data_IF_499320725933
#
_entry.id   IF_499320725933
#
_cell.length_a   1.000
_cell.length_b   1.000
_cell.length_c   1.000
_cell.angle_alpha   90.00
_cell.angle_beta   90.00
_cell.angle_gamma   90.00
#
_symmetry.space_group_name_H-M   'P 1'
#
loop_
_entity.id
_entity.type
_entity.pdbx_description
1 polymer ?
#
# COMPACT_ATOMS: atom_id res chain seq x y z
N UNK A 1 1.94 11.67 1.99
CA UNK A 1 1.94 12.78 0.19
C UNK A 1 1.68 11.50 -0.66
N UNK A 2 0.73 11.42 -1.54
CA UNK A 2 -0.34 10.17 -2.32
C UNK A 2 0.55 10.43 -3.65
N UNK A 3 0.84 9.53 -4.11
CA UNK A 3 1.67 9.16 -5.34
C UNK A 3 1.09 8.19 -6.67
N UNK A 4 0.57 7.06 -5.90
CA UNK A 4 -0.59 6.28 -7.14
C UNK A 4 -1.66 5.67 -6.46
N UNK A 5 -2.84 5.66 -7.25
CA UNK A 5 -3.80 4.79 -6.55
C UNK A 5 -4.01 3.70 -7.72
N UNK A 6 -4.74 2.50 -7.13
CA UNK A 6 -4.91 2.10 -7.70
C UNK A 6 -6.08 0.87 -7.19
N UNK A 7 -6.98 0.32 -8.13
CA UNK A 7 -7.97 -0.08 -7.75
C UNK A 7 -7.91 -2.01 -8.19
N UNK A 8 -7.57 -2.72 -7.08
CA UNK A 8 -7.46 -4.21 -8.30
C UNK A 8 -8.68 -4.92 -8.37
N UNK A 9 -8.73 -6.00 -9.19
CA UNK A 9 -9.58 -6.85 -9.72
C UNK A 9 -10.49 -7.52 -8.75
N UNK A 10 -10.25 -7.83 -7.38
CA UNK A 10 -10.85 -7.98 -6.12
C UNK A 10 -11.72 -6.67 -5.37
N UNK A 11 -11.58 -5.80 -5.89
CA UNK A 11 -12.03 -4.29 -5.59
C UNK A 11 -11.35 -3.62 -4.53
N UNK A 12 -10.16 -4.13 -3.68
CA UNK A 12 -9.50 -3.29 -2.98
C UNK A 12 -9.03 -2.11 -3.29
N UNK A 13 -9.36 -0.83 -2.92
CA UNK A 13 -7.93 0.19 -3.17
C UNK A 13 -7.10 0.30 -2.67
N UNK A 14 -5.61 0.23 -3.48
CA UNK A 14 -4.58 0.51 -2.73
C UNK A 14 -4.26 2.00 -2.70
N UNK A 15 -3.04 2.28 -2.05
CA UNK A 15 -2.64 4.08 -2.28
C UNK A 15 -1.29 4.02 -1.99
N UNK A 16 -0.45 4.75 -2.91
CA UNK A 16 1.03 4.64 -2.54
C UNK A 16 1.13 5.79 -2.03
N UNK A 17 1.61 6.02 -0.96
CA UNK A 17 2.30 7.24 -0.22
C UNK A 17 3.47 7.02 0.34
N UNK A 18 4.45 8.55 0.86
CA UNK A 18 5.58 8.57 1.52
C UNK A 18 5.56 7.64 2.49
N UNK A 19 4.46 7.69 3.51
CA UNK A 19 4.07 6.45 4.63
C UNK A 19 3.79 5.14 4.60
N UNK A 20 4.11 4.58 3.61
CA UNK A 20 3.61 3.55 3.45
C UNK A 20 3.07 2.68 2.30
N UNK A 21 1.92 1.52 2.30
CA UNK A 21 1.44 1.32 1.15
C UNK A 21 -0.17 1.66 2.46
N UNK A 22 -1.11 1.95 1.78
CA UNK A 22 -2.64 1.92 2.51
C UNK A 22 -3.89 0.88 1.19
N UNK A 23 -4.33 -0.02 1.98
CA UNK A 23 -5.19 -0.70 1.57
C UNK A 23 -6.98 -0.49 2.19
N UNK A 24 -7.56 -0.22 1.36
CA UNK A 24 -8.81 0.31 1.58
C UNK A 24 -9.80 -0.68 0.78
N UNK A 25 -10.43 -1.51 1.78
CA UNK A 25 -11.51 -2.65 2.04
C UNK A 25 -13.07 -2.42 1.27
N UNK A 26 -13.48 -0.83 1.21
CA UNK A 26 -15.10 -0.26 1.56
C UNK A 26 -15.04 -0.03 3.12
N UNK A 27 -14.71 0.04 3.86
CA UNK A 27 -14.90 -0.27 5.29
C UNK A 27 -13.86 0.55 6.25
N UNK A 28 -12.54 -0.17 5.85
CA UNK A 28 -11.35 -0.31 6.87
C UNK A 28 -10.24 0.12 6.06
N UNK A 29 -9.26 0.84 6.31
CA UNK A 29 -7.99 0.72 5.84
C UNK A 29 -7.11 -0.23 7.08
N UNK A 30 -6.17 -0.73 5.87
CA UNK A 30 -4.42 -1.47 6.44
C UNK A 30 -3.16 -1.04 5.89
N UNK A 31 -2.68 -0.45 6.83
CA UNK A 31 -1.49 -0.05 6.72
C UNK A 31 -0.37 -1.29 6.43
N UNK A 32 0.52 -1.07 5.35
CA UNK A 32 1.84 -1.86 5.16
C UNK A 32 3.28 -0.66 5.38
N UNK A 33 3.97 -0.83 6.51
CA UNK A 33 4.96 -0.22 6.58
C UNK A 33 6.02 -1.17 6.55
N UNK A 34 7.33 -0.48 6.29
CA UNK A 34 8.54 -1.51 6.99
C UNK A 34 8.39 -1.60 7.99
N UNK A 35 9.24 -2.90 8.59
CA UNK A 35 9.33 -3.14 10.06
C UNK A 35 10.79 -4.00 10.24
N UNK A 36 11.43 -3.74 10.77
CA UNK A 36 12.92 -4.43 10.91
C UNK A 36 12.99 -5.74 11.65
N UNK A 37 12.05 -6.00 12.05
CA UNK A 37 12.05 -7.58 12.70
C UNK A 37 10.81 -8.35 11.59
N UNK A 38 10.39 -7.84 10.71
CA UNK A 38 9.20 -9.14 10.16
C UNK A 38 10.03 -8.44 8.71
N UNK A 39 10.80 -9.74 8.01
CA UNK A 39 10.97 -10.16 6.80
C UNK A 39 10.07 -10.47 5.55
N UNK A 40 8.71 -10.02 5.95
CA UNK A 40 7.63 -9.98 4.83
C UNK A 40 6.83 -8.59 4.86
N UNK A 41 7.70 -7.64 5.59
CA UNK A 41 7.23 -6.39 5.93
C UNK A 41 7.86 -5.77 4.11
N UNK A 42 6.96 -4.49 4.12
CA UNK A 42 7.65 -3.64 2.83
C UNK A 42 8.75 -3.26 2.94
N UNK A 43 9.63 -3.19 1.69
CA UNK A 43 11.48 -3.08 2.14
C UNK A 43 10.98 -1.18 2.35
N UNK A 44 10.41 -0.42 2.22
CA UNK A 44 10.43 1.16 2.55
C UNK A 44 9.18 1.78 2.58
N UNK A 45 8.80 2.89 3.03
CA UNK A 45 7.74 3.21 3.33
C UNK A 45 7.41 4.53 2.15
N UNK A 46 8.03 4.71 1.64
CA UNK A 46 8.08 5.49 -0.16
C UNK A 46 7.69 4.53 -1.16
N UNK A 47 6.34 4.42 -1.17
CA UNK A 47 5.72 3.85 -2.42
C UNK A 47 5.23 4.99 -3.70
N UNK A 48 6.03 4.77 -4.72
CA UNK A 48 5.82 6.16 -6.12
C UNK A 48 4.75 4.94 -7.37
N UNK A 49 4.91 3.92 -7.38
CA UNK A 49 3.98 3.01 -8.44
C UNK A 49 3.73 1.88 -7.80
N UNK A 50 2.08 1.58 -8.02
CA UNK A 50 1.22 0.95 -8.14
C UNK A 50 0.70 0.03 -9.73
N UNK A 51 0.78 -1.45 -9.52
CA UNK A 51 0.91 -2.45 -11.02
C UNK A 51 -0.03 -3.38 -10.38
N UNK A 52 -0.74 -3.84 -10.93
CA UNK A 52 -1.67 -5.11 -11.35
C UNK A 52 -1.76 -6.12 -12.51
N UNK A 53 -1.49 -7.21 -12.22
CA UNK A 53 -0.96 -8.02 -14.09
C UNK A 53 -2.31 -8.34 -14.47
#
# INVERSE_FOLDING_TARGET
MVFDILQSRDGFIWIATKDGLNRYDGSRFKVFSPDPFNSFAISNSEVLHLFED
#
